data_IF_935385503738
#
_entry.id   IF_935385503738
#
_cell.length_a   1.000
_cell.length_b   1.000
_cell.length_c   1.000
_cell.angle_alpha   90.00
_cell.angle_beta   90.00
_cell.angle_gamma   90.00
#
_symmetry.space_group_name_H-M   'P 1'
#
loop_
_entity.id
_entity.type
_entity.pdbx_description
1 polymer ?
#
# COMPACT_ATOMS: atom_id res chain seq x y z
N UNK A 1 -0.71 25.73 -3.73
CA UNK A 1 -2.38 25.02 -3.54
C UNK A 1 -1.78 23.89 -3.42
N UNK A 2 -2.37 23.14 -2.36
CA UNK A 2 -1.76 22.16 -2.24
C UNK A 2 -3.14 21.13 -2.76
N UNK A 3 -2.98 20.30 -3.85
CA UNK A 3 -4.00 19.73 -4.49
C UNK A 3 -3.60 18.33 -3.77
N UNK A 4 -4.77 17.89 -3.22
CA UNK A 4 -5.22 16.87 -2.54
C UNK A 4 -4.98 15.44 -3.70
N UNK A 5 -3.48 15.25 -3.60
CA UNK A 5 -3.29 14.30 -5.00
C UNK A 5 -4.11 13.15 -4.31
N UNK A 6 -5.25 12.48 -4.78
CA UNK A 6 -5.64 11.21 -4.31
C UNK A 6 -5.84 10.33 -5.52
N UNK A 7 -4.87 9.02 -5.63
CA UNK A 7 -5.18 8.33 -6.78
C UNK A 7 -6.15 7.92 -7.35
N UNK A 8 -6.43 8.06 -8.51
CA UNK A 8 -7.29 7.73 -9.29
C UNK A 8 -8.22 5.71 -8.89
N UNK A 9 -9.04 6.07 -8.58
CA UNK A 9 -10.07 4.93 -8.35
C UNK A 9 -10.26 4.21 -9.12
N UNK A 10 -9.76 2.88 -9.78
CA UNK A 10 -9.90 2.32 -11.01
C UNK A 10 -11.18 1.40 -10.49
N UNK A 11 -12.75 1.51 -11.02
CA UNK A 11 -13.12 0.14 -10.77
C UNK A 11 -13.54 -0.44 -11.97
N UNK A 12 -13.05 -1.02 -12.12
CA UNK A 12 -12.85 -2.74 -13.32
C UNK A 12 -13.86 -2.56 -13.70
N UNK A 13 -14.01 -2.88 -15.33
CA UNK A 13 -15.21 -2.99 -15.67
C UNK A 13 -16.28 -4.37 -15.83
N UNK A 14 -15.11 -5.29 -15.41
CA UNK A 14 -15.05 -6.80 -15.48
C UNK A 14 -16.18 -6.82 -14.02
N UNK A 15 -16.41 -5.51 -12.74
CA UNK A 15 -16.74 -5.81 -11.87
C UNK A 15 -18.32 -5.16 -11.77
N UNK A 16 -18.42 -4.58 -12.70
CA UNK A 16 -19.65 -3.70 -13.17
C UNK A 16 -20.49 -4.93 -12.72
N UNK A 17 -21.13 -5.54 -12.66
CA UNK A 17 -22.36 -6.35 -12.26
C UNK A 17 -22.42 -6.66 -11.10
N UNK A 18 -21.22 -6.57 -10.08
CA UNK A 18 -21.29 -6.72 -8.83
C UNK A 18 -21.58 -4.46 -7.99
N UNK A 19 -21.26 -4.17 -8.55
CA UNK A 19 -21.37 -2.53 -8.49
C UNK A 19 -22.70 -2.69 -8.51
N UNK A 20 -23.20 -2.97 -9.41
CA UNK A 20 -25.07 -2.45 -9.64
C UNK A 20 -25.58 -3.60 -8.82
N UNK A 21 -25.25 -4.30 -7.99
CA UNK A 21 -25.97 -5.44 -6.97
C UNK A 21 -25.35 -4.97 -5.75
N UNK A 22 -24.40 -3.99 -5.48
CA UNK A 22 -23.65 -3.86 -4.31
C UNK A 22 -24.54 -2.19 -4.00
N UNK A 23 -24.62 -1.31 -4.99
CA UNK A 23 -25.30 -0.28 -5.17
C UNK A 23 -27.35 -0.49 -4.77
N UNK A 24 -27.63 -1.20 -5.28
CA UNK A 24 -28.91 -1.95 -5.15
C UNK A 24 -29.41 -2.21 -3.73
N UNK A 25 -28.50 -3.00 -2.99
CA UNK A 25 -28.18 -3.37 -1.46
C UNK A 25 -27.95 -2.14 -0.70
N UNK A 26 -27.18 -1.29 -1.19
CA UNK A 26 -26.93 -0.07 -0.62
C UNK A 26 -28.12 0.75 -0.61
N UNK A 27 -29.05 0.83 -1.48
CA UNK A 27 -30.39 1.38 -1.71
C UNK A 27 -31.00 0.64 -0.34
N UNK A 28 -31.65 -0.43 -0.61
CA UNK A 28 -31.78 -0.59 0.34
C UNK A 28 -31.88 -1.13 1.61
N UNK A 29 -30.75 -0.21 1.99
CA UNK A 29 -30.25 0.10 3.59
C UNK A 29 -28.33 -0.70 3.72
N UNK A 30 -28.29 -1.15 3.27
CA UNK A 30 -27.18 -3.02 3.45
C UNK A 30 -25.86 -1.78 2.73
N UNK A 31 -25.35 -1.13 3.30
CA UNK A 31 -24.33 -0.14 2.48
C UNK A 31 -22.97 -0.93 2.51
N UNK A 32 -22.91 -2.24 3.61
CA UNK A 32 -21.36 -2.48 3.95
C UNK A 32 -20.80 -3.04 2.92
N UNK A 33 -21.76 -4.26 1.68
CA UNK A 33 -20.96 -4.48 0.58
C UNK A 33 -20.44 -3.38 -0.14
N UNK A 34 -21.25 -2.50 -0.45
CA UNK A 34 -20.46 -1.08 -1.12
C UNK A 34 -19.37 -0.84 -0.47
N UNK A 35 -19.46 -0.16 0.66
CA UNK A 35 -18.42 0.56 1.22
C UNK A 35 -17.03 -0.46 0.87
N UNK A 36 -17.10 -1.85 1.51
CA UNK A 36 -15.85 -2.59 0.73
C UNK A 36 -15.31 -2.69 -0.25
N UNK A 37 -16.76 -2.79 -1.19
CA UNK A 37 -15.90 -2.99 -2.68
C UNK A 37 -15.21 -1.69 -3.14
N UNK A 38 -15.94 -0.46 -2.46
CA UNK A 38 -15.16 1.26 -2.68
C UNK A 38 -13.92 1.22 -1.96
N UNK A 39 -13.63 0.33 -0.69
CA UNK A 39 -12.31 0.14 -0.21
C UNK A 39 -11.09 -0.40 -0.87
N UNK A 40 -11.68 -2.02 -1.04
CA UNK A 40 -10.97 -2.41 -2.27
C UNK A 40 -10.77 -1.71 -3.43
N UNK A 41 -11.35 -0.93 -3.82
CA UNK A 41 -10.45 -0.19 -5.40
C UNK A 41 -9.67 0.58 -4.92
N UNK A 42 -9.99 1.22 -4.08
CA UNK A 42 -9.14 2.47 -3.13
C UNK A 42 -7.53 2.36 -3.07
N UNK A 43 -7.51 0.81 -1.82
CA UNK A 43 -6.00 0.12 -1.94
C UNK A 43 -5.41 -0.52 -2.98
N UNK A 44 -5.94 -1.05 -4.14
CA UNK A 44 -5.85 -1.48 -5.09
C UNK A 44 -5.22 0.00 -6.14
N UNK A 45 -5.96 0.80 -6.20
CA UNK A 45 -5.80 2.15 -6.95
C UNK A 45 -4.33 2.36 -6.48
N UNK A 46 -4.57 2.56 -5.21
CA UNK A 46 -3.32 3.05 -4.06
C UNK A 46 -1.64 2.41 -4.05
N UNK A 47 -2.20 1.49 -4.44
CA UNK A 47 -1.21 0.10 -4.19
C UNK A 47 -0.45 0.02 -5.63
N UNK A 48 -1.41 0.73 -6.62
CA UNK A 48 -0.88 0.10 -8.10
C UNK A 48 -0.05 1.98 -8.30
N UNK A 49 -0.28 3.03 -8.04
CA UNK A 49 -0.21 4.50 -7.84
C UNK A 49 1.39 4.57 -7.07
N UNK A 50 1.43 3.84 -6.36
CA UNK A 50 2.88 3.83 -5.50
C UNK A 50 3.57 2.86 -6.09
N UNK A 51 3.39 2.08 -6.87
CA UNK A 51 4.00 0.80 -7.62
C UNK A 51 4.89 1.71 -8.44
N UNK A 52 4.56 2.40 -9.51
CA UNK A 52 5.05 3.51 -10.55
C UNK A 52 6.00 4.11 -9.72
N UNK A 53 5.96 4.48 -8.46
CA UNK A 53 7.26 5.06 -8.11
C UNK A 53 8.17 4.35 -7.66
N UNK A 54 9.28 4.32 -9.26
CA UNK A 54 10.31 3.12 -8.94
C UNK A 54 11.42 3.57 -8.37
N UNK A 55 12.94 3.49 -8.20
CA UNK A 55 14.43 3.73 -7.32
C UNK A 55 13.86 3.33 -6.07
N UNK A 56 14.97 4.18 -5.27
CA UNK A 56 15.00 4.05 -3.89
C UNK A 56 13.97 4.16 -3.07
N UNK A 57 13.06 4.87 -3.19
CA UNK A 57 11.59 5.58 -2.91
C UNK A 57 10.70 4.42 -3.05
N UNK A 58 10.89 2.84 -3.99
CA UNK A 58 9.24 2.00 -4.23
C UNK A 58 9.40 1.13 -3.15
N UNK A 59 8.16 1.26 -3.30
CA UNK A 59 7.48 0.41 -1.98
C UNK A 59 8.04 -0.84 -2.15
N UNK A 60 8.83 -1.76 -1.54
CA UNK A 60 8.57 -3.40 -1.91
C UNK A 60 8.68 -4.30 -0.90
N UNK A 61 8.01 -4.95 -0.86
CA UNK A 61 7.66 -5.91 0.23
C UNK A 61 9.48 -6.26 1.29
N UNK A 62 9.25 -6.33 2.45
CA UNK A 62 10.07 -6.17 2.92
C UNK A 62 11.34 -7.60 2.98
N UNK A 63 10.49 -8.95 2.30
CA UNK A 63 11.06 -9.89 1.78
C UNK A 63 11.92 -9.78 0.70
N UNK A 64 11.86 -9.14 -0.33
CA UNK A 64 12.22 -8.67 -1.50
C UNK A 64 13.28 -7.58 -0.87
N UNK A 65 13.70 -6.77 -0.02
CA UNK A 65 14.67 -5.58 0.08
C UNK A 65 15.32 -6.57 1.26
N UNK A 66 14.79 -7.45 1.94
CA UNK A 66 15.75 -8.16 3.19
C UNK A 66 16.77 -8.84 2.06
N UNK A 67 16.56 -9.19 0.30
CA UNK A 67 17.19 -10.03 -0.24
C UNK A 67 18.82 -8.79 -0.70
N UNK A 68 18.80 -8.08 -0.61
CA UNK A 68 19.75 -6.69 -0.60
C UNK A 68 20.00 -6.42 0.25
N UNK A 69 19.76 -7.01 1.46
CA UNK A 69 20.79 -6.06 2.68
C UNK A 69 20.94 -7.16 3.54
N UNK A 70 22.06 -6.79 4.35
CA UNK A 70 22.48 -7.82 5.60
C UNK A 70 21.31 -7.81 6.40
N UNK A 71 19.96 -7.34 6.62
CA UNK A 71 18.44 -7.68 7.61
C UNK A 71 18.24 -8.44 7.22
N UNK A 72 17.55 -9.42 8.12
CA UNK A 72 16.61 -10.26 7.27
C UNK A 72 14.83 -9.95 7.51
N UNK A 73 14.31 -10.72 6.88
CA UNK A 73 13.06 -10.03 7.12
C UNK A 73 12.19 -9.89 8.59
N UNK A 74 12.15 -10.58 9.31
CA UNK A 74 11.94 -10.91 10.28
C UNK A 74 12.50 -9.46 11.42
N UNK A 75 14.11 -9.28 11.00
CA UNK A 75 14.40 -7.96 11.82
C UNK A 75 13.54 -6.75 11.08
N UNK A 76 13.69 -6.44 9.90
CA UNK A 76 12.64 -5.57 9.25
C UNK A 76 11.51 -5.27 9.66
N UNK A 77 10.94 -6.27 9.67
CA UNK A 77 9.72 -6.17 10.58
C UNK A 77 9.26 -6.21 12.00
N UNK A 78 10.69 -6.16 12.62
CA UNK A 78 10.73 -5.85 13.82
C UNK A 78 10.75 -4.22 14.11
N UNK A 79 11.67 -3.81 13.45
CA UNK A 79 12.08 -2.43 13.04
C UNK A 79 10.47 -1.33 12.31
N UNK A 80 10.20 -1.79 11.71
CA UNK A 80 8.90 -1.68 11.03
C UNK A 80 7.52 -1.30 12.36
N UNK A 81 7.46 -2.20 13.02
CA UNK A 81 6.52 -2.90 14.05
C UNK A 81 6.89 -1.62 15.41
N UNK A 82 8.03 -1.27 15.25
CA UNK A 82 8.98 -0.06 16.20
C UNK A 82 8.61 1.26 16.03
N UNK A 83 8.28 1.48 14.74
CA UNK A 83 8.52 2.85 14.02
C UNK A 83 9.57 3.59 13.57
N UNK A 84 10.88 2.74 13.75
CA UNK A 84 11.98 3.41 13.19
C UNK A 84 12.24 2.89 11.99
N UNK A 85 11.75 1.96 10.97
CA UNK A 85 11.43 1.96 9.68
C UNK A 85 10.51 2.49 9.15
N UNK A 86 10.60 3.40 8.48
CA UNK A 86 8.82 3.74 7.73
C UNK A 86 8.81 2.64 6.54
N UNK A 87 7.80 2.17 7.41
CA UNK A 87 7.01 0.74 6.28
C UNK A 87 5.64 1.27 6.39
N UNK A 88 4.97 0.52 5.42
CA UNK A 88 3.46 0.67 5.32
C UNK A 88 2.75 -1.19 5.41
N UNK A 89 2.03 -1.49 6.09
CA UNK A 89 1.17 -2.57 6.02
C UNK A 89 0.41 -2.33 4.67
N UNK A 90 0.56 -3.22 3.77
CA UNK A 90 -0.80 -3.34 2.75
C UNK A 90 -1.10 -4.68 2.78
N UNK A 91 -2.49 -5.34 3.29
CA UNK A 91 -2.76 -6.27 3.37
C UNK A 91 -1.94 -6.96 4.73
N UNK A 92 -1.67 -8.14 4.41
CA UNK A 92 -1.18 -9.24 5.78
C UNK A 92 1.14 -8.59 5.30
N UNK A 93 1.07 -8.07 4.68
CA UNK A 93 2.46 -7.84 4.41
C UNK A 93 3.13 -6.54 4.64
N UNK A 94 4.38 -6.24 4.97
CA UNK A 94 4.67 -5.22 5.19
C UNK A 94 5.68 -4.51 4.13
N UNK A 95 5.47 -3.54 3.69
CA UNK A 95 6.40 -2.88 2.70
C UNK A 95 7.18 -1.27 3.21
N UNK A 96 8.77 -1.67 2.58
CA UNK A 96 9.27 -0.05 2.66
C UNK A 96 9.51 0.15 1.71
N UNK A 97 10.63 1.17 1.67
CA UNK A 97 11.82 1.55 0.62
C UNK A 97 13.32 0.91 1.03
N UNK A 98 13.55 1.13 -0.42
CA UNK A 98 15.56 1.24 0.47
C UNK A 98 16.17 2.17 0.87
N UNK A 99 15.61 3.77 0.77
CA UNK A 99 15.86 4.65 1.33
C UNK A 99 15.50 4.65 2.56
N UNK A 100 14.23 4.16 2.76
CA UNK A 100 14.14 4.07 4.32
C UNK A 100 15.05 3.02 5.19
N UNK A 101 15.39 1.92 4.32
CA UNK A 101 16.32 1.44 4.95
C UNK A 101 17.84 1.70 5.18
N UNK A 102 18.21 2.55 4.33
CA UNK A 102 19.67 3.41 4.10
C UNK A 102 19.53 4.49 5.20
N UNK A 103 17.79 5.13 5.55
CA UNK A 103 18.12 6.33 6.57
C UNK A 103 18.54 5.30 7.93
N UNK A 104 17.42 4.22 7.90
CA UNK A 104 17.48 3.60 8.95
C UNK A 104 18.83 2.97 9.94
N UNK A 105 19.28 2.83 8.78
CA UNK A 105 21.23 2.43 8.63
C UNK A 105 22.29 2.98 9.13
N UNK A 106 21.40 4.69 8.71
CA UNK A 106 22.13 5.70 9.32
C UNK A 106 23.57 5.89 7.96
N UNK A 107 23.29 5.09 6.66
CA UNK A 107 24.45 5.01 5.69
C UNK A 107 24.13 6.14 5.06
N UNK A 108 23.58 6.83 4.98
CA UNK A 108 23.12 8.24 4.60
C UNK A 108 23.10 9.58 4.66
N UNK A 109 24.05 9.95 5.67
CA UNK A 109 24.30 11.14 5.89
C UNK A 109 25.95 11.98 5.87
N UNK A 110 26.36 11.97 4.28
CA UNK A 110 27.26 13.04 4.09
C UNK A 110 26.83 13.52 2.81
#
# INVERSE_FOLDING_TARGET
MYSHIYPPIVLKIENRLKYYRFLRDADAGNFTPFVNFIAKAADEGLTTYISVFGGDDELLPLKELAKDTHYSQEYLSLRARQGVLDAVKIGKVWHSSRDAIKKMSGVGAH
#
